data_IF_741945868056
#
_entry.id   IF_741945868056
#
_cell.length_a   1.000
_cell.length_b   1.000
_cell.length_c   1.000
_cell.angle_alpha   90.00
_cell.angle_beta   90.00
_cell.angle_gamma   90.00
#
_symmetry.space_group_name_H-M   'P 1'
#
loop_
_entity.id
_entity.type
_entity.pdbx_description
1 polymer ?
#
# COMPACT_ATOMS: atom_id res chain seq x y z
N UNK A 1 -9.48 -6.64 -23.37
CA UNK A 1 -8.81 -5.05 -24.02
C UNK A 1 -7.91 -5.87 -25.33
N UNK A 2 -8.03 -5.08 -26.86
CA UNK A 2 -7.49 -5.44 -28.22
C UNK A 2 -6.93 -3.82 -28.21
N UNK A 3 -5.83 -4.58 -28.47
CA UNK A 3 -4.58 -3.71 -28.75
C UNK A 3 -3.92 -3.65 -30.30
N UNK A 4 -4.46 -2.45 -31.20
CA UNK A 4 -3.85 -2.78 -32.97
C UNK A 4 -3.12 -1.34 -32.90
N UNK A 5 -1.83 -2.04 -33.53
CA UNK A 5 -0.85 -0.82 -33.47
C UNK A 5 -0.21 -0.50 -35.21
N UNK A 6 -0.29 0.08 -35.45
CA UNK A 6 -0.42 0.38 -36.99
C UNK A 6 1.09 1.36 -37.44
N UNK A 7 1.94 0.88 -37.97
CA UNK A 7 2.95 1.31 -38.28
C UNK A 7 3.51 1.72 -39.70
N UNK A 8 3.43 3.04 -39.72
CA UNK A 8 3.65 3.42 -41.25
C UNK A 8 5.35 3.48 -41.85
N UNK A 9 5.52 3.78 -42.98
CA UNK A 9 6.59 3.17 -43.39
C UNK A 9 7.79 4.92 -43.30
N UNK A 10 7.20 5.75 -43.10
CA UNK A 10 7.54 6.98 -43.39
C UNK A 10 8.35 7.55 -41.92
N UNK A 11 9.54 7.74 -41.61
CA UNK A 11 10.08 8.89 -40.27
C UNK A 11 9.44 9.78 -39.85
N UNK A 12 8.59 9.79 -38.99
CA UNK A 12 7.85 11.40 -38.16
C UNK A 12 8.54 10.93 -36.97
N UNK A 13 8.82 11.89 -35.97
CA UNK A 13 9.02 12.51 -35.14
C UNK A 13 7.59 13.07 -34.23
N UNK A 14 6.86 12.99 -35.10
CA UNK A 14 5.62 13.37 -34.46
C UNK A 14 4.49 11.78 -33.76
N UNK A 15 4.30 11.82 -32.53
CA UNK A 15 3.79 11.22 -31.73
C UNK A 15 2.48 10.26 -32.36
N UNK A 16 2.61 8.83 -32.11
CA UNK A 16 1.15 8.46 -32.56
C UNK A 16 -0.35 9.05 -32.32
N UNK A 17 -1.42 8.72 -33.22
CA UNK A 17 -2.28 9.43 -33.11
C UNK A 17 -2.59 7.92 -32.58
N UNK A 18 -3.70 8.44 -31.18
CA UNK A 18 -4.11 7.03 -30.37
C UNK A 18 -6.02 7.13 -30.72
N UNK A 19 -6.29 6.38 -30.40
CA UNK A 19 -7.86 6.39 -30.82
C UNK A 19 -8.41 5.02 -29.55
N UNK A 20 -9.12 5.54 -29.19
CA UNK A 20 -10.22 4.55 -27.99
C UNK A 20 -11.70 4.26 -28.52
N UNK A 21 -12.11 3.03 -27.78
CA UNK A 21 -13.42 2.88 -28.14
C UNK A 21 -13.76 2.10 -26.81
N UNK A 22 -14.97 1.99 -26.41
CA UNK A 22 -15.16 1.02 -24.98
C UNK A 22 -16.50 0.14 -25.32
N UNK A 23 -16.52 -0.94 -25.49
CA UNK A 23 -17.27 -1.91 -26.01
C UNK A 23 -17.89 -2.60 -24.54
N UNK A 24 -19.09 -2.10 -23.80
CA UNK A 24 -19.81 -2.79 -23.07
C UNK A 24 -20.66 -3.47 -22.93
N UNK A 25 -20.99 -4.25 -22.23
CA UNK A 25 -22.27 -5.60 -22.48
C UNK A 25 -21.87 -6.99 -22.40
N UNK A 26 -22.96 -7.78 -21.99
CA UNK A 26 -22.55 -9.39 -22.35
C UNK A 26 -21.67 -9.87 -23.34
N UNK A 27 -21.00 -10.92 -23.15
CA UNK A 27 -20.17 -11.38 -23.31
C UNK A 27 -20.27 -11.44 -25.47
N UNK A 28 -21.83 -12.51 -25.09
CA UNK A 28 -21.83 -12.89 -26.34
C UNK A 28 -21.97 -11.43 -27.39
N UNK A 29 -22.87 -10.00 -26.94
CA UNK A 29 -22.90 -8.77 -28.08
C UNK A 29 -21.58 -8.64 -28.27
N UNK A 30 -20.21 -8.65 -27.44
CA UNK A 30 -19.12 -8.35 -27.53
C UNK A 30 -18.70 -8.96 -28.65
N UNK A 31 -18.66 -10.22 -28.98
CA UNK A 31 -18.58 -11.07 -29.91
C UNK A 31 -19.31 -11.21 -31.41
N UNK A 32 -20.77 -10.36 -30.91
CA UNK A 32 -21.19 -10.35 -32.39
C UNK A 32 -20.84 -8.74 -33.13
N UNK A 33 -20.57 -8.17 -31.65
CA UNK A 33 -20.17 -6.77 -32.37
C UNK A 33 -18.74 -6.89 -32.99
N UNK A 34 -18.04 -7.42 -32.45
CA UNK A 34 -16.51 -7.88 -33.37
C UNK A 34 -16.72 -8.14 -34.35
N UNK A 35 -17.64 -9.18 -34.73
CA UNK A 35 -17.97 -10.09 -36.23
C UNK A 35 -18.49 -8.86 -37.08
N UNK A 36 -19.20 -8.43 -36.40
CA UNK A 36 -20.23 -7.61 -37.74
C UNK A 36 -19.16 -6.08 -37.92
N UNK A 37 -18.63 -5.60 -36.86
CA UNK A 37 -17.48 -4.17 -36.99
C UNK A 37 -16.19 -4.50 -37.42
N UNK A 38 -15.68 -3.26 -38.53
CA UNK A 38 -14.52 -3.28 -38.60
C UNK A 38 -13.52 -1.92 -38.36
N UNK A 39 -12.50 -1.68 -38.57
CA UNK A 39 -11.62 -0.66 -38.33
C UNK A 39 -12.59 0.64 -38.80
N UNK A 40 -13.16 0.26 -39.55
CA UNK A 40 -13.68 2.19 -40.34
C UNK A 40 -15.10 2.25 -39.79
N UNK A 41 -15.85 0.92 -39.21
CA UNK A 41 -17.09 1.05 -38.99
C UNK A 41 -17.38 1.56 -38.01
N UNK A 42 -16.36 1.21 -36.87
CA UNK A 42 -16.77 1.90 -35.30
C UNK A 42 -15.97 3.23 -35.31
N UNK A 43 -17.22 3.82 -33.98
CA UNK A 43 -17.08 5.19 -34.27
C UNK A 43 -15.85 5.78 -32.99
N UNK A 44 -14.62 5.76 -33.31
CA UNK A 44 -13.72 5.63 -32.70
C UNK A 44 -13.45 7.10 -31.86
N UNK A 45 -13.18 7.47 -30.75
CA UNK A 45 -12.75 8.63 -30.02
C UNK A 45 -11.02 8.67 -29.85
N UNK A 46 -10.80 9.84 -30.88
CA UNK A 46 -9.42 10.23 -30.58
C UNK A 46 -8.86 10.75 -28.93
N UNK A 47 -8.48 10.20 -28.91
CA UNK A 47 -7.42 10.15 -27.55
C UNK A 47 -6.50 11.64 -27.59
N UNK A 48 -7.00 12.84 -26.59
CA UNK A 48 -5.86 13.52 -26.70
C UNK A 48 -5.16 13.03 -25.27
N UNK A 49 -4.05 12.74 -25.40
CA UNK A 49 -2.68 12.57 -24.51
C UNK A 49 -1.37 13.44 -24.61
N UNK A 50 -1.05 13.25 -23.08
CA UNK A 50 -0.12 14.76 -22.42
C UNK A 50 0.82 13.81 -21.67
N UNK A 51 2.26 14.45 -21.89
CA UNK A 51 3.08 13.91 -20.79
C UNK A 51 2.23 13.76 -19.37
N UNK A 52 3.23 13.51 -18.43
CA UNK A 52 4.26 12.01 -18.26
C UNK A 52 3.42 11.03 -18.63
N UNK A 53 2.45 11.02 -18.39
CA UNK A 53 1.56 9.63 -18.61
C UNK A 53 1.34 8.80 -19.68
N UNK A 54 1.01 9.63 -20.94
CA UNK A 54 0.44 9.29 -21.92
C UNK A 54 -0.78 8.20 -21.82
N UNK A 55 -1.86 8.44 -21.23
CA UNK A 55 -2.71 7.78 -21.02
C UNK A 55 -3.75 7.23 -22.06
N UNK A 56 -4.01 6.30 -22.33
CA UNK A 56 -4.69 5.51 -23.28
C UNK A 56 -5.94 5.05 -23.19
N UNK A 57 -6.72 5.66 -22.15
CA UNK A 57 -8.21 6.00 -21.87
C UNK A 57 -8.73 7.34 -22.25
N UNK A 58 -9.80 7.40 -21.94
CA UNK A 58 -10.33 9.23 -22.35
C UNK A 58 -10.16 9.61 -21.00
N UNK A 59 -9.60 11.05 -20.77
CA UNK A 59 -9.55 11.41 -19.26
C UNK A 59 -9.97 13.04 -19.43
N UNK A 60 -10.89 13.58 -18.97
CA UNK A 60 -10.52 15.10 -18.38
C UNK A 60 -9.34 15.84 -17.72
N UNK A 61 -8.48 16.54 -18.35
CA UNK A 61 -6.95 17.19 -17.60
C UNK A 61 -7.49 18.56 -17.55
N UNK A 62 -9.21 18.86 -17.33
CA UNK A 62 -9.39 20.23 -16.80
C UNK A 62 -8.85 20.63 -15.68
N UNK A 63 -8.37 19.85 -14.74
CA UNK A 63 -7.67 20.66 -13.55
C UNK A 63 -5.99 19.87 -13.04
N UNK A 64 -5.76 19.23 -14.25
CA UNK A 64 -4.60 18.90 -14.34
C UNK A 64 -3.65 19.98 -13.09
N UNK A 65 -3.49 20.80 -13.87
CA UNK A 65 -2.68 22.00 -13.57
C UNK A 65 -2.46 22.28 -12.24
N UNK A 66 -3.81 22.53 -11.48
CA UNK A 66 -4.45 22.93 -10.09
C UNK A 66 -3.51 21.44 -9.15
N UNK A 67 -4.04 20.39 -9.67
CA UNK A 67 -3.81 19.24 -8.92
C UNK A 67 -2.49 18.77 -8.61
N UNK A 68 -1.51 19.08 -9.86
CA UNK A 68 0.02 18.81 -9.71
C UNK A 68 0.72 20.08 -9.07
N UNK A 69 -0.05 21.29 -8.49
CA UNK A 69 0.66 21.81 -7.48
C UNK A 69 0.47 21.34 -6.47
N UNK A 70 0.17 20.72 -5.94
CA UNK A 70 0.41 19.53 -4.44
C UNK A 70 1.83 18.66 -4.83
N UNK A 71 1.90 17.97 -4.07
CA UNK A 71 2.86 17.17 -3.76
C UNK A 71 2.43 15.63 -3.12
N UNK A 72 3.79 14.46 -3.68
CA UNK A 72 3.01 13.10 -3.79
C UNK A 72 3.17 12.57 -2.23
N UNK A 73 2.28 12.10 -1.92
CA UNK A 73 2.18 11.22 -0.65
C UNK A 73 4.12 10.92 -0.61
N UNK A 74 4.54 9.98 -1.46
CA UNK A 74 6.25 9.33 -1.37
C UNK A 74 6.92 10.29 -1.30
N UNK A 75 6.81 11.99 -1.66
CA UNK A 75 7.25 13.06 -1.97
C UNK A 75 7.63 13.73 -0.18
N UNK A 76 5.96 13.67 0.31
CA UNK A 76 6.78 14.02 1.79
C UNK A 76 6.74 13.18 2.67
N UNK A 77 6.10 11.60 2.67
CA UNK A 77 6.72 10.72 3.64
C UNK A 77 7.91 9.96 2.69
N UNK A 78 8.79 9.86 3.50
CA UNK A 78 10.02 9.29 2.72
C UNK A 78 10.45 7.83 2.78
N UNK A 79 10.00 7.30 3.85
CA UNK A 79 10.55 5.76 4.51
C UNK A 79 8.71 5.09 4.39
N UNK A 80 8.73 4.35 3.41
CA UNK A 80 7.56 3.27 3.31
C UNK A 80 7.96 1.56 2.72
N UNK A 81 6.97 0.90 3.47
CA UNK A 81 7.22 -0.14 2.26
C UNK A 81 5.83 -1.03 2.07
N UNK A 82 5.95 -1.95 1.77
CA UNK A 82 4.79 -3.07 1.70
C UNK A 82 4.55 -3.75 2.67
N UNK A 83 3.55 -3.77 3.22
CA UNK A 83 2.91 -4.95 4.27
C UNK A 83 3.85 -5.71 4.88
N UNK A 84 3.62 -6.60 5.77
CA UNK A 84 3.79 -7.72 6.13
C UNK A 84 3.53 -8.96 5.20
N UNK A 85 4.47 -10.06 4.23
CA UNK A 85 4.13 -10.94 3.66
C UNK A 85 3.73 -12.06 4.55
N UNK A 86 2.66 -12.80 4.61
CA UNK A 86 2.51 -14.07 5.41
C UNK A 86 2.75 -15.58 4.64
N UNK A 87 2.18 -15.12 3.67
CA UNK A 87 2.21 -16.53 2.29
C UNK A 87 1.36 -17.49 3.25
N UNK A 88 1.10 -18.01 4.60
CA UNK A 88 0.62 -18.93 5.62
C UNK A 88 -0.47 -17.77 6.30
N UNK A 89 -1.43 -17.19 5.67
CA UNK A 89 -2.16 -16.68 6.86
C UNK A 89 -3.18 -17.56 7.89
N UNK A 90 -3.79 -18.83 7.29
CA UNK A 90 -4.12 -19.83 8.38
C UNK A 90 -3.30 -20.37 8.95
N UNK A 91 -1.84 -20.28 9.07
CA UNK A 91 -0.87 -20.65 10.44
C UNK A 91 -0.40 -19.24 10.71
N UNK A 92 -0.10 -18.37 10.48
CA UNK A 92 0.53 -17.18 11.19
C UNK A 92 -0.34 -15.73 11.49
N UNK A 93 -1.72 -16.24 11.38
CA UNK A 93 -2.64 -14.71 11.64
C UNK A 93 -4.08 -15.23 12.41
N UNK A 94 -4.21 -14.98 13.58
CA UNK A 94 -5.29 -15.29 14.23
C UNK A 94 -6.30 -14.45 14.88
N UNK A 95 -7.37 -14.69 15.29
CA UNK A 95 -7.76 -14.04 15.94
C UNK A 95 -7.81 -13.67 17.78
N UNK A 96 -7.20 -14.93 17.80
CA UNK A 96 -7.24 -15.06 19.30
C UNK A 96 -5.89 -15.58 19.59
N UNK A 97 -4.61 -15.13 21.01
CA UNK A 97 -3.71 -15.01 20.88
C UNK A 97 -3.62 -16.43 21.53
N UNK A 98 -5.07 -17.60 22.22
CA UNK A 98 -4.54 -19.09 22.38
C UNK A 98 -4.51 -19.80 21.49
N UNK A 99 -5.11 -19.16 20.21
CA UNK A 99 -5.34 -20.49 19.04
C UNK A 99 -3.99 -20.15 17.89
N UNK A 100 -3.61 -18.53 18.52
CA UNK A 100 -1.61 -18.61 17.59
C UNK A 100 -0.66 -19.44 18.28
N UNK A 101 -0.83 -19.54 20.03
CA UNK A 101 0.44 -19.78 20.81
C UNK A 101 0.23 -21.73 20.91
N UNK A 102 -1.29 -22.14 20.41
CA UNK A 102 -1.27 -23.76 19.80
C UNK A 102 -0.67 -23.97 19.05
N UNK A 103 -0.65 -23.08 17.82
CA UNK A 103 0.37 -23.71 16.97
C UNK A 103 1.69 -23.18 17.00
N UNK A 104 2.33 -21.65 17.62
CA UNK A 104 3.62 -22.31 18.17
C UNK A 104 3.99 -23.14 19.19
N UNK A 105 3.24 -23.51 19.82
CA UNK A 105 3.93 -24.92 20.18
C UNK A 105 3.65 -26.32 19.51
N UNK A 106 2.73 -26.27 18.85
CA UNK A 106 3.23 -27.30 17.42
C UNK A 106 4.44 -26.95 16.57
N UNK A 107 4.89 -25.63 16.31
CA UNK A 107 6.03 -25.93 15.76
C UNK A 107 7.01 -25.64 17.03
N UNK A 108 7.28 -25.82 17.93
CA UNK A 108 8.29 -26.18 19.26
C UNK A 108 8.21 -28.00 18.94
N UNK A 109 7.25 -28.61 19.21
CA UNK A 109 7.25 -29.72 19.76
C UNK A 109 7.04 -30.95 18.14
N UNK A 110 6.15 -30.46 16.89
CA UNK A 110 6.04 -31.43 16.32
C UNK A 110 7.22 -31.51 15.24
N UNK A 111 7.17 -32.68 14.25
CA UNK A 111 8.36 -33.19 13.64
C UNK A 111 7.97 -31.83 11.69
N UNK A 112 8.47 -31.34 10.68
CA UNK A 112 8.00 -30.93 9.71
C UNK A 112 6.52 -32.06 9.07
N UNK A 113 6.90 -33.34 8.94
CA UNK A 113 5.68 -33.90 8.17
C UNK A 113 4.58 -34.19 9.31
N UNK A 114 4.78 -34.22 10.57
CA UNK A 114 3.36 -33.28 10.97
C UNK A 114 2.66 -32.48 10.79
N UNK A 115 3.61 -31.00 10.80
CA UNK A 115 3.01 -29.68 10.78
C UNK A 115 2.60 -29.94 8.96
N UNK A 116 3.13 -30.62 8.48
CA UNK A 116 2.72 -30.18 6.69
C UNK A 116 1.70 -30.96 7.17
N UNK A 117 1.46 -32.12 7.57
CA UNK A 117 0.02 -32.95 7.39
C UNK A 117 -1.24 -32.15 8.54
N UNK A 118 -0.85 -31.55 9.27
CA UNK A 118 -1.69 -31.46 10.36
C UNK A 118 -2.43 -29.31 10.04
N UNK A 119 -1.82 -28.96 9.61
CA UNK A 119 -1.69 -27.74 8.47
C UNK A 119 -2.14 -27.34 7.37
N UNK A 120 -2.15 -28.89 6.68
CA UNK A 120 -2.41 -28.53 5.20
C UNK A 120 -1.45 -28.01 4.25
N UNK A 121 -0.09 -27.50 4.92
CA UNK A 121 0.78 -27.10 4.13
C UNK A 121 1.99 -27.76 3.83
N UNK A 122 3.07 -27.03 2.94
CA UNK A 122 3.65 -27.35 2.31
C UNK A 122 4.53 -26.22 2.18
N UNK A 123 6.45 -26.96 1.63
CA UNK A 123 7.42 -25.96 1.69
C UNK A 123 7.08 -25.24 -0.04
N UNK A 124 7.19 -24.10 0.01
CA UNK A 124 7.85 -23.10 -1.11
C UNK A 124 8.67 -22.44 -1.15
N UNK A 125 8.85 -21.42 -2.48
CA UNK A 125 10.06 -21.22 -2.53
C UNK A 125 10.78 -20.01 -1.51
N UNK A 126 10.21 -19.70 -1.11
CA UNK A 126 10.13 -18.37 -0.35
C UNK A 126 9.41 -18.66 1.27
N UNK A 127 9.12 -19.65 1.58
CA UNK A 127 8.93 -19.98 3.06
C UNK A 127 8.78 -21.35 3.27
N UNK A 128 9.59 -21.81 4.35
CA UNK A 128 10.05 -23.43 4.87
C UNK A 128 9.44 -23.74 6.16
N UNK A 129 9.26 -24.44 6.48
CA UNK A 129 8.93 -25.10 8.04
C UNK A 129 9.87 -25.47 9.00
N UNK A 130 10.86 -26.09 8.38
CA UNK A 130 11.81 -25.94 9.24
C UNK A 130 12.48 -24.61 9.43
N UNK A 131 12.73 -23.48 8.21
CA UNK A 131 12.93 -22.77 9.46
C UNK A 131 11.99 -21.29 9.99
N UNK A 132 10.85 -21.39 9.56
CA UNK A 132 9.49 -21.08 10.71
C UNK A 132 10.09 -21.68 11.51
N UNK A 133 10.24 -23.01 12.37
CA UNK A 133 10.34 -23.89 13.38
C UNK A 133 11.58 -22.95 13.82
N UNK A 134 12.66 -22.96 13.50
CA UNK A 134 13.90 -22.48 14.18
C UNK A 134 13.87 -20.89 14.40
N UNK A 135 12.68 -20.28 13.71
CA UNK A 135 12.45 -18.74 13.86
C UNK A 135 11.96 -19.00 15.29
N UNK A 136 10.98 -19.42 15.32
CA UNK A 136 10.05 -19.89 16.81
C UNK A 136 10.75 -20.08 17.99
N UNK A 137 11.76 -21.51 17.39
CA UNK A 137 12.62 -22.04 18.50
C UNK A 137 13.46 -21.04 19.23
N UNK A 138 14.02 -19.79 18.20
CA UNK A 138 15.64 -18.68 18.27
C UNK A 138 14.28 -17.74 19.05
N UNK A 139 12.89 -17.49 19.39
CA UNK A 139 12.73 -16.15 19.52
C UNK A 139 11.02 -16.46 20.05
N UNK A 140 11.02 -18.02 21.17
CA UNK A 140 10.01 -17.90 21.62
C UNK A 140 9.98 -17.33 23.33
N UNK A 141 11.16 -16.96 23.84
CA UNK A 141 11.18 -16.56 24.83
C UNK A 141 11.20 -14.99 24.92
N UNK A 142 11.13 -13.99 23.96
CA UNK A 142 10.76 -12.89 23.33
C UNK A 142 9.45 -12.40 23.32
N UNK A 143 8.95 -11.74 24.70
CA UNK A 143 7.77 -11.37 24.71
C UNK A 143 7.08 -10.34 23.21
N UNK A 144 8.16 -9.64 22.94
CA UNK A 144 7.76 -8.96 22.28
C UNK A 144 7.96 -8.94 21.01
N UNK A 145 7.43 -10.11 20.40
CA UNK A 145 7.39 -11.01 19.05
C UNK A 145 5.73 -11.33 19.05
N UNK A 146 4.85 -11.30 20.16
CA UNK A 146 3.46 -11.68 20.33
C UNK A 146 3.06 -9.97 19.83
N UNK A 147 2.45 -9.91 18.80
CA UNK A 147 2.12 -8.68 17.89
C UNK A 147 0.73 -8.41 17.65
N UNK A 148 -0.09 -7.15 17.37
CA UNK A 148 -0.87 -7.18 16.49
C UNK A 148 -0.71 -6.87 15.31
N UNK A 149 -1.58 -7.05 14.36
CA UNK A 149 -1.52 -6.99 13.19
C UNK A 149 -2.68 -6.00 12.58
N UNK A 150 -2.88 -5.17 11.60
CA UNK A 150 -3.38 -4.98 10.84
C UNK A 150 -3.92 -5.54 9.70
N UNK A 151 -4.81 -6.97 9.77
CA UNK A 151 -4.75 -7.66 8.93
C UNK A 151 -5.82 -7.25 7.10
N UNK A 152 -7.10 -6.49 7.64
CA UNK A 152 -8.25 -5.90 6.87
C UNK A 152 -8.19 -4.43 7.58
N UNK A 153 -8.69 -3.68 6.48
CA UNK A 153 -10.10 -2.64 7.24
C UNK A 153 -10.37 -3.18 8.45
N UNK A 154 -10.41 -2.42 9.79
CA UNK A 154 -11.08 -2.89 11.11
C UNK A 154 -10.72 -4.12 11.69
N UNK A 155 -10.17 -5.05 10.67
CA UNK A 155 -9.67 -6.45 11.51
C UNK A 155 -8.27 -6.46 12.26
N UNK A 156 -8.07 -6.09 13.32
CA UNK A 156 -6.92 -6.28 14.05
C UNK A 156 -6.91 -7.84 14.61
N UNK A 157 -5.88 -8.49 13.93
CA UNK A 157 -5.31 -10.04 14.56
C UNK A 157 -4.21 -10.08 15.41
N UNK A 158 -4.03 -11.17 15.74
CA UNK A 158 -2.44 -11.70 16.31
C UNK A 158 -1.58 -12.71 15.39
N UNK A 159 -0.24 -12.54 15.77
CA UNK A 159 0.37 -12.81 14.66
C UNK A 159 1.96 -13.04 15.54
N UNK A 160 2.90 -13.96 15.87
CA UNK A 160 4.38 -14.03 16.14
C UNK A 160 5.33 -13.34 14.97
N UNK A 161 5.89 -12.12 15.62
CA UNK A 161 6.78 -11.57 14.54
C UNK A 161 7.46 -11.19 15.07
N UNK A 162 8.93 -11.73 14.55
CA UNK A 162 10.23 -11.55 14.65
C UNK A 162 10.87 -10.83 13.93
N UNK A 163 10.09 -10.27 12.72
CA UNK A 163 10.58 -9.46 11.55
C UNK A 163 11.97 -9.87 10.51
N UNK A 164 11.90 -10.99 11.15
CA UNK A 164 13.12 -12.21 10.21
C UNK A 164 11.96 -11.94 9.09
N UNK A 165 13.41 -12.58 8.32
CA UNK A 165 12.75 -12.97 6.23
C UNK A 165 13.17 -14.35 5.86
N UNK A 166 12.27 -14.84 5.94
CA UNK A 166 11.68 -16.23 5.23
C UNK A 166 12.15 -16.93 6.89
N UNK A 167 11.21 -16.27 8.07
CA UNK A 167 11.18 -16.77 9.15
C UNK A 167 9.81 -17.57 9.50
N UNK A 168 8.99 -17.29 10.53
CA UNK A 168 7.91 -18.08 11.24
C UNK A 168 6.54 -17.09 10.00
N UNK A 169 6.76 -15.28 9.88
CA UNK A 169 6.40 -14.80 8.52
C UNK A 169 7.23 -15.08 7.66
N UNK A 170 6.53 -14.68 6.19
CA UNK A 170 7.39 -14.77 5.18
C UNK A 170 8.45 -13.77 4.87
N UNK A 171 8.26 -12.74 4.95
CA UNK A 171 8.73 -11.34 4.91
C UNK A 171 7.90 -10.37 5.90
N UNK A 172 8.99 -10.04 6.86
CA UNK A 172 8.68 -9.33 7.76
C UNK A 172 8.59 -7.62 7.63
N UNK A 173 9.75 -7.34 7.04
CA UNK A 173 9.55 -5.89 6.13
C UNK A 173 10.11 -5.07 7.49
N UNK A 174 11.40 -5.67 8.32
CA UNK A 174 11.31 -5.53 9.37
C UNK A 174 12.05 -3.85 9.56
N UNK A 175 13.40 -3.44 8.44
CA UNK A 175 13.48 -1.82 8.25
C UNK A 175 12.83 -0.83 8.56
N UNK A 176 11.27 -0.96 8.52
CA UNK A 176 10.02 -0.07 8.22
C UNK A 176 9.65 -1.03 9.65
N UNK A 177 9.10 -1.67 9.56
CA UNK A 177 7.61 -2.35 10.52
C UNK A 177 7.83 -1.91 12.03
N UNK A 178 9.34 -2.10 11.84
CA UNK A 178 9.89 -1.97 13.00
C UNK A 178 9.90 -0.74 14.34
N UNK A 179 9.53 0.44 13.16
CA UNK A 179 8.87 1.65 13.56
C UNK A 179 7.53 1.55 14.07
N UNK A 180 6.74 0.65 13.47
CA UNK A 180 5.38 0.68 13.83
C UNK A 180 5.01 -0.28 15.43
N UNK A 181 6.27 -1.12 15.68
CA UNK A 181 6.41 -1.69 16.98
C UNK A 181 6.45 -0.59 18.30
N UNK A 182 6.26 0.35 17.68
CA UNK A 182 6.51 1.34 19.33
C UNK A 182 5.17 2.25 19.16
N UNK A 183 5.14 3.35 19.57
CA UNK A 183 4.21 4.47 19.67
C UNK A 183 4.01 5.33 18.45
N UNK A 184 3.50 5.11 17.68
CA UNK A 184 3.73 5.32 15.86
C UNK A 184 1.96 5.38 15.36
N UNK A 185 2.06 5.68 14.60
CA UNK A 185 0.73 5.96 13.30
C UNK A 185 1.45 5.58 11.89
N UNK A 186 0.68 4.54 11.26
CA UNK A 186 1.44 3.86 10.29
C UNK A 186 0.45 4.69 8.91
N UNK A 187 0.26 5.72 7.99
CA UNK A 187 -0.37 5.50 7.42
C UNK A 187 -0.16 5.05 5.59
N UNK A 188 -1.34 4.18 5.62
CA UNK A 188 -1.84 3.14 4.31
C UNK A 188 -2.39 4.11 3.20
N UNK A 189 -1.31 3.87 2.15
CA UNK A 189 -1.68 4.56 1.05
C UNK A 189 -2.07 3.87 -0.27
N UNK A 190 -2.88 3.41 -1.01
CA UNK A 190 -3.54 2.70 -2.39
C UNK A 190 -3.03 3.16 -3.56
N UNK A 191 -2.53 2.33 -4.13
CA UNK A 191 -2.29 3.21 -5.87
C UNK A 191 -3.58 2.90 -6.77
N UNK A 192 -4.32 2.32 -6.20
CA UNK A 192 -5.70 1.64 -7.04
C UNK A 192 -6.70 1.17 -6.46
N UNK A 193 -7.78 1.84 -7.23
CA UNK A 193 -9.43 1.98 -6.59
C UNK A 193 -10.44 0.80 -7.33
N UNK A 194 -11.07 0.20 -6.81
CA UNK A 194 -12.07 -0.88 -7.74
C UNK A 194 -12.87 -0.15 -8.00
N UNK A 195 -13.15 1.15 -7.23
CA UNK A 195 -14.38 2.35 -7.43
C UNK A 195 -13.93 3.65 -7.19
N UNK A 196 -14.89 4.35 -7.76
CA UNK A 196 -14.95 6.28 -6.99
C UNK A 196 -14.86 6.19 -6.14
N UNK A 197 -15.99 5.05 -5.14
CA UNK A 197 -16.21 5.34 -3.41
C UNK A 197 -15.01 4.32 -2.35
N UNK A 198 -14.26 3.23 -3.29
CA UNK A 198 -13.41 2.98 -2.30
C UNK A 198 -12.65 3.88 -1.87
N UNK A 199 -12.07 3.70 -0.82
CA UNK A 199 -11.09 4.96 0.74
C UNK A 199 -9.73 4.29 -0.40
N UNK A 200 -9.19 5.41 0.08
CA UNK A 200 -7.95 5.97 -0.57
C UNK A 200 -6.93 5.80 -0.03
N UNK A 201 -7.26 5.81 1.66
CA UNK A 201 -5.75 5.89 2.78
C UNK A 201 -6.52 5.13 3.64
N UNK A 202 -5.71 4.82 4.71
CA UNK A 202 -5.94 3.77 6.19
C UNK A 202 -4.80 4.86 6.93
N UNK A 203 -5.53 4.84 8.26
CA UNK A 203 -4.44 4.72 9.93
C UNK A 203 -4.21 3.39 10.63
N UNK A 204 -2.97 3.02 10.93
CA UNK A 204 -2.68 1.86 11.61
C UNK A 204 -2.05 2.27 12.73
N UNK A 205 -1.98 1.28 14.36
CA UNK A 205 -1.33 1.88 14.94
C UNK A 205 -0.03 -0.14 15.35
N UNK A 206 -0.51 -0.74 14.34
CA UNK A 206 0.25 -1.89 14.04
C UNK A 206 1.16 -2.28 13.27
N UNK A 207 2.19 -3.32 13.05
CA UNK A 207 2.32 -3.74 11.46
C UNK A 207 0.43 -4.24 10.85
N UNK A 208 1.04 -4.25 9.39
CA UNK A 208 0.29 -4.40 8.75
C UNK A 208 0.32 -5.32 7.46
N UNK A 209 -0.65 -6.17 7.03
CA UNK A 209 -0.29 -6.94 6.32
C UNK A 209 -0.34 -6.50 4.79
N UNK A 210 0.27 -7.24 3.75
CA UNK A 210 0.96 -6.38 2.57
C UNK A 210 -0.56 -6.37 1.72
N UNK A 211 -1.28 -7.51 1.68
CA UNK A 211 -2.32 -6.93 0.61
C UNK A 211 -3.88 -7.21 1.53
N UNK A 212 -3.83 -6.15 2.34
CA UNK A 212 -5.55 -6.20 3.43
C UNK A 212 -5.84 -5.43 3.08
N UNK A 213 -6.03 -4.39 2.45
CA UNK A 213 -6.18 -2.88 2.24
C UNK A 213 -7.05 -3.05 1.22
N UNK A 214 -6.80 -3.87 -0.37
CA UNK A 214 -6.97 -3.96 -1.30
C UNK A 214 -8.16 -4.81 -1.81
N UNK A 215 -9.58 -4.44 -2.56
CA UNK A 215 -10.27 -4.97 -3.00
C UNK A 215 -10.08 -6.54 -3.44
N UNK A 216 -10.35 -7.37 -3.77
CA UNK A 216 -10.38 -8.99 -4.43
C UNK A 216 -9.99 -8.72 -5.87
N UNK A 217 -9.28 -9.41 -6.75
CA UNK A 217 -8.64 -9.24 -7.98
C UNK A 217 -7.74 -8.07 -8.28
N UNK A 218 -7.69 -7.32 -7.27
CA UNK A 218 -6.82 -5.58 -7.50
C UNK A 218 -5.54 -6.36 -7.77
N UNK A 219 -4.58 -5.89 -8.38
CA UNK A 219 -3.09 -5.95 -8.49
C UNK A 219 -2.18 -4.73 -7.93
N UNK A 220 -1.35 -4.93 -6.66
CA UNK A 220 -0.16 -4.17 -6.36
C UNK A 220 -0.75 -4.62 -4.62
N UNK A 221 0.80 -3.89 -3.94
CA UNK A 221 0.35 -3.84 -2.65
C UNK A 221 0.57 -1.94 -2.36
N UNK A 222 0.05 -1.95 -1.01
CA UNK A 222 -0.28 -0.84 -0.14
C UNK A 222 0.79 -0.55 -0.09
N UNK A 223 1.39 1.07 -0.29
CA UNK A 223 2.54 1.27 0.63
C UNK A 223 1.75 1.93 1.89
N UNK A 224 2.98 1.56 3.01
CA UNK A 224 2.51 1.92 4.75
C UNK A 224 3.77 2.94 4.94
N UNK A 225 3.56 3.92 5.28
CA UNK A 225 4.03 4.81 6.44
C UNK A 225 4.25 5.54 7.40
N UNK A 226 4.87 4.93 8.08
CA UNK A 226 5.28 5.11 9.68
C UNK A 226 5.00 6.98 9.51
N UNK A 227 4.81 7.09 10.33
CA UNK A 227 4.54 8.79 10.77
C UNK A 227 5.84 9.49 11.23
N UNK A 228 6.56 8.47 12.43
CA UNK A 228 8.09 8.83 12.96
C UNK A 228 9.24 7.35 12.81
N UNK A 229 10.25 7.80 12.90
CA UNK A 229 11.15 7.10 12.61
C UNK A 229 12.21 7.42 13.59
N UNK A 230 12.14 5.36 14.36
CA UNK A 230 12.84 5.47 15.54
C UNK A 230 14.14 5.06 15.67
N UNK A 231 15.08 5.63 15.79
CA UNK A 231 16.42 5.08 15.84
C UNK A 231 16.67 3.77 15.89
N UNK A 232 18.05 3.49 15.61
CA UNK A 232 18.43 1.49 15.61
C UNK A 232 18.73 1.88 17.34
N UNK A 233 18.50 0.32 17.56
CA UNK A 233 19.02 0.22 19.32
C UNK A 233 20.53 0.63 19.49
N UNK A 234 21.64 0.67 18.70
CA UNK A 234 23.04 1.51 19.05
C UNK A 234 23.14 3.08 18.58
N UNK A 235 21.82 3.91 18.36
CA UNK A 235 21.79 5.25 18.12
C UNK A 235 22.26 5.77 19.29
N UNK A 236 23.22 6.94 19.72
CA UNK A 236 23.40 8.22 20.87
C UNK A 236 22.12 8.73 20.87
N UNK A 237 21.06 8.79 20.18
CA UNK A 237 20.02 9.22 20.22
C UNK A 237 18.52 8.45 20.50
N UNK A 238 17.32 8.55 21.80
CA UNK A 238 16.51 7.10 21.44
C UNK A 238 15.17 8.30 20.85
N UNK A 239 15.68 9.48 20.29
CA UNK A 239 14.70 10.49 20.05
C UNK A 239 14.08 9.99 18.89
N UNK A 240 12.96 9.36 18.18
CA UNK A 240 11.84 9.71 17.17
C UNK A 240 12.43 10.88 15.90
N UNK A 241 11.97 10.72 15.28
CA UNK A 241 12.51 11.85 14.12
C UNK A 241 11.15 11.56 12.99
N UNK A 242 10.72 12.66 12.89
CA UNK A 242 9.05 12.63 11.69
C UNK A 242 9.65 12.27 10.08
N UNK A 243 9.21 11.02 9.55
CA UNK A 243 9.41 10.88 8.40
C UNK A 243 8.98 11.75 7.53
N UNK A 244 9.35 12.58 7.73
CA UNK A 244 8.76 13.68 6.61
C UNK A 244 10.42 14.44 5.31
N UNK A 245 9.61 15.29 4.49
CA UNK A 245 10.74 16.20 3.45
C UNK A 245 10.64 17.43 4.47
N UNK A 246 11.57 17.42 5.10
CA UNK A 246 11.93 18.99 5.63
C UNK A 246 11.96 20.42 4.53
N UNK A 247 12.04 20.50 3.41
CA UNK A 247 11.67 21.09 2.02
C UNK A 247 10.54 21.56 2.14
N UNK A 248 9.68 20.27 1.71
CA UNK A 248 8.33 20.57 1.84
C UNK A 248 7.42 21.07 3.05
N UNK A 249 7.66 20.91 4.33
CA UNK A 249 7.44 20.77 5.32
C UNK A 249 8.09 22.79 5.72
N UNK A 250 9.09 22.86 5.36
CA UNK A 250 9.44 24.23 5.31
C UNK A 250 8.49 25.18 4.28
N UNK A 251 7.88 24.92 3.43
CA UNK A 251 6.90 25.50 2.54
C UNK A 251 5.95 25.47 3.46
N UNK A 252 5.24 24.28 3.78
CA UNK A 252 3.99 24.32 4.65
C UNK A 252 4.18 25.21 5.98
N UNK A 253 5.70 25.66 6.50
CA UNK A 253 5.81 26.51 7.68
C UNK A 253 5.07 28.25 7.03
N UNK A 254 6.20 28.53 5.65
CA UNK A 254 6.13 30.05 5.37
C UNK A 254 4.52 30.06 4.71
N UNK A 255 3.98 29.03 3.97
CA UNK A 255 2.80 29.50 3.70
C UNK A 255 1.22 29.95 4.89
N UNK A 256 1.60 28.75 6.05
CA UNK A 256 0.90 28.91 7.08
C UNK A 256 1.32 30.06 8.21
N UNK A 257 2.52 30.55 8.09
CA UNK A 257 3.06 31.26 9.02
C UNK A 257 3.10 30.63 10.35
N UNK A 258 3.46 29.47 10.72
CA UNK A 258 3.28 28.41 11.67
C UNK A 258 4.80 27.84 11.93
N UNK A 259 5.23 27.49 13.12
CA UNK A 259 6.50 27.14 13.78
C UNK A 259 6.10 25.39 13.54
N UNK A 260 7.02 24.51 12.78
CA UNK A 260 6.86 23.17 12.69
C UNK A 260 7.61 23.11 14.19
N UNK A 261 6.98 21.36 14.55
CA UNK A 261 7.77 21.10 15.74
C UNK A 261 7.49 19.55 15.92
N UNK A 262 8.49 18.67 16.25
CA UNK A 262 8.67 17.58 15.91
C UNK A 262 7.75 16.56 16.33
N UNK A 263 7.17 17.34 17.78
CA UNK A 263 6.34 16.83 18.64
C UNK A 263 5.33 17.80 18.89
N UNK A 264 3.95 17.18 19.31
CA UNK A 264 2.24 18.27 19.27
C UNK A 264 2.78 18.53 20.59
N UNK A 265 2.37 19.87 20.26
CA UNK A 265 2.40 20.45 21.89
C UNK A 265 1.20 21.43 21.85
N UNK A 266 0.56 22.14 22.84
CA UNK A 266 -0.54 22.80 23.02
C UNK A 266 -0.52 24.05 22.53
N UNK A 267 0.06 24.61 21.14
CA UNK A 267 0.45 26.15 21.10
C UNK A 267 -0.20 26.44 19.90
N UNK A 268 -0.98 27.01 19.67
CA UNK A 268 -1.83 27.39 18.06
C UNK A 268 -0.59 28.54 17.37
N UNK A 269 0.07 28.47 17.64
CA UNK A 269 1.41 28.99 16.80
C UNK A 269 2.39 28.29 15.85
N UNK A 270 2.45 26.68 15.83
CA UNK A 270 2.75 25.24 16.27
C UNK A 270 2.24 24.18 15.50
N UNK A 271 2.77 23.49 14.70
CA UNK A 271 2.45 22.30 13.54
C UNK A 271 2.73 21.45 13.94
N UNK A 272 2.78 19.90 13.95
CA UNK A 272 3.26 18.75 14.31
C UNK A 272 3.33 17.78 12.94
N UNK A 273 3.91 16.61 13.30
CA UNK A 273 3.51 15.94 11.64
C UNK A 273 1.95 15.04 11.80
N UNK A 274 1.44 15.43 13.34
CA UNK A 274 -0.19 14.26 13.49
C UNK A 274 -0.76 15.47 12.56
N UNK A 275 -0.37 17.19 12.78
CA UNK A 275 -1.25 17.73 12.34
C UNK A 275 -1.40 17.77 10.34
N UNK A 276 0.24 17.14 10.08
CA UNK A 276 0.00 17.06 8.66
C UNK A 276 -0.67 15.51 8.42
N UNK A 277 -0.25 14.69 9.24
CA UNK A 277 -1.21 13.48 8.72
C UNK A 277 -2.63 14.04 8.78
N UNK A 278 -3.16 14.85 9.83
CA UNK A 278 -4.83 14.55 9.86
C UNK A 278 -5.64 15.53 8.37
N UNK A 279 -4.72 16.27 8.26
CA UNK A 279 -4.69 17.38 6.87
C UNK A 279 -5.07 16.45 5.85
N UNK A 280 -3.48 15.77 5.42
CA UNK A 280 -3.78 14.74 4.44
C UNK A 280 -4.96 13.41 4.58
N UNK A 281 -5.25 13.11 5.56
CA UNK A 281 -6.38 12.29 5.59
C UNK A 281 -7.38 12.99 5.18
N UNK A 282 -7.66 14.47 5.79
CA UNK A 282 -9.18 14.97 5.73
C UNK A 282 -9.25 15.27 4.39
N UNK A 283 -8.33 15.63 3.36
CA UNK A 283 -8.40 15.70 2.15
C UNK A 283 -8.74 14.83 1.29
N UNK A 284 -8.07 13.66 1.25
CA UNK A 284 -8.18 12.67 0.41
C UNK A 284 -9.48 11.71 0.83
N UNK A 285 -10.15 11.93 2.27
CA UNK A 285 -11.83 11.30 2.30
C UNK A 285 -12.37 12.43 2.19
N UNK A 286 -12.33 13.99 2.03
CA UNK A 286 -13.10 14.45 1.29
C UNK A 286 -13.96 14.48 0.15
N UNK A 287 -15.07 14.55 0.27
CA UNK A 287 -16.26 14.53 -1.40
C UNK A 287 -15.78 15.27 -2.12
N UNK A 288 -15.87 16.79 -2.10
CA UNK A 288 -15.66 17.37 -2.82
C UNK A 288 -14.15 17.42 -3.67
N UNK A 289 -13.15 17.25 -3.08
CA UNK A 289 -11.94 16.98 -3.48
C UNK A 289 -11.97 15.58 -4.05
N UNK A 290 -12.24 14.63 -4.09
CA UNK A 290 -12.04 13.24 -4.66
C UNK A 290 -13.58 13.37 -5.73
N UNK A 291 -14.12 14.13 -6.03
CA UNK A 291 -14.99 14.58 -7.06
C UNK A 291 -14.47 15.45 -7.86
N UNK A 292 -13.81 16.50 -7.82
CA UNK A 292 -13.03 17.23 -8.52
C UNK A 292 -11.70 16.19 -9.06
N UNK A 293 -11.62 15.54 -7.95
CA UNK A 293 -9.44 15.21 -8.46
C UNK A 293 -9.55 13.43 -9.37
N UNK A 294 -11.63 13.39 -8.65
CA UNK A 294 -11.26 11.71 -9.87
C UNK A 294 -10.69 10.96 -10.26
N UNK A 295 -10.49 11.70 -11.60
CA UNK A 295 -9.57 11.56 -13.03
C UNK A 295 -8.26 11.29 -12.43
N UNK A 296 -7.46 11.72 -11.34
CA UNK A 296 -6.28 11.70 -11.34
C UNK A 296 -5.78 11.04 -9.60
N UNK A 297 -7.13 10.43 -8.78
CA UNK A 297 -7.13 9.68 -8.31
C UNK A 297 -7.04 8.10 -8.57
N UNK A 298 -7.08 7.76 -10.01
CA UNK A 298 -7.25 6.40 -10.62
C UNK A 298 -6.64 6.38 -10.40
#
# INVERSE_FOLDING_TARGET
SINIFIKKKQKSKKLADVYHYDLYGKRDFKYEFLSENNLKSVNWNKLEYAEPNYFFVKKDFTDIKEYEKGFKIDELLKVSVAGVETIRDSITIHFEENSLRKVIEDFLELNENEIAKKYNTSDSRDWKIERAKTDVKNNINNEMVWQNVSYRPFDIRKTFYTGKQNGFVCNGRFNVMKHLLKNNIGFIAKRGFYNENSPVAFLTKYISDRRGWSSPGMQGAESIFPLYLYPDENSLTNERTPNLNLEIVKEIEEKLGLKFVNEKIEDSTTFAPIDILDYIYAVLHSPSYREKYKEFLK
#
